data_IF_244550093885
#
_entry.id   IF_244550093885
#
_cell.length_a   1.000
_cell.length_b   1.000
_cell.length_c   1.000
_cell.angle_alpha   90.00
_cell.angle_beta   90.00
_cell.angle_gamma   90.00
#
_symmetry.space_group_name_H-M   'P 1'
#
loop_
_entity.id
_entity.type
_entity.pdbx_description
1 polymer ?
#
# COMPACT_ATOMS: atom_id res chain seq x y z
N UNK A 1 11.28 11.47 -7.31
CA UNK A 1 12.61 11.89 -6.74
C UNK A 1 11.95 12.52 -5.16
N UNK A 2 10.18 12.62 -5.43
CA UNK A 2 9.47 13.14 -4.17
C UNK A 2 9.48 11.98 -3.13
N UNK A 3 9.85 11.03 -2.96
CA UNK A 3 9.91 9.97 -1.81
C UNK A 3 11.04 10.08 -1.26
N UNK A 4 11.97 10.23 -1.55
CA UNK A 4 13.51 10.03 -0.79
C UNK A 4 13.36 11.40 0.64
N UNK A 5 12.95 12.40 0.17
CA UNK A 5 12.05 13.70 0.92
C UNK A 5 11.70 13.47 1.90
N UNK A 6 10.46 12.34 1.97
CA UNK A 6 9.21 12.04 2.18
C UNK A 6 9.38 10.87 3.47
N UNK A 7 10.58 10.39 4.00
CA UNK A 7 10.25 10.14 5.52
C UNK A 7 9.86 10.86 6.82
N UNK A 8 8.77 11.59 7.06
CA UNK A 8 8.48 11.79 7.58
C UNK A 8 8.02 10.83 8.91
N UNK A 9 7.64 9.48 8.54
CA UNK A 9 7.56 8.20 9.36
C UNK A 9 7.87 8.05 10.29
N UNK A 10 9.12 8.82 11.07
CA UNK A 10 9.69 8.43 12.50
C UNK A 10 9.17 10.00 13.32
N UNK A 11 8.35 10.41 13.40
CA UNK A 11 7.45 10.93 14.38
C UNK A 11 6.86 10.72 15.50
N UNK A 12 6.85 11.14 16.28
CA UNK A 12 7.01 10.49 17.94
C UNK A 12 6.03 9.45 18.41
N UNK A 13 4.63 9.32 17.55
CA UNK A 13 3.69 8.15 18.00
C UNK A 13 4.35 6.80 17.39
N UNK A 14 4.75 6.25 18.31
CA UNK A 14 4.88 4.68 18.25
C UNK A 14 3.65 3.95 18.09
N UNK A 15 2.19 4.36 17.21
CA UNK A 15 1.28 3.58 16.63
C UNK A 15 1.37 3.13 15.32
N UNK A 16 2.06 4.18 14.63
CA UNK A 16 2.18 3.85 13.10
C UNK A 16 3.52 2.84 13.05
N UNK A 17 4.45 2.60 13.89
CA UNK A 17 5.73 2.33 13.35
C UNK A 17 5.67 0.35 13.38
N UNK A 18 4.96 0.10 14.42
CA UNK A 18 4.78 -1.57 14.39
C UNK A 18 3.77 -2.00 13.29
N UNK A 19 3.24 -1.05 12.52
CA UNK A 19 2.21 -1.53 10.98
C UNK A 19 2.72 -1.26 10.07
N UNK A 20 3.85 0.16 9.87
CA UNK A 20 4.26 0.08 8.48
C UNK A 20 5.47 -0.76 8.48
N UNK A 21 6.06 -1.78 9.37
CA UNK A 21 7.48 -2.74 9.48
C UNK A 21 6.43 -3.87 8.26
N UNK A 22 5.29 -4.03 8.50
CA UNK A 22 4.58 -5.10 8.04
C UNK A 22 3.90 -5.27 6.68
N UNK A 23 4.19 -4.07 5.64
CA UNK A 23 3.81 -3.58 4.49
C UNK A 23 3.99 -4.33 3.27
N UNK A 24 3.32 -4.70 2.80
CA UNK A 24 4.38 -5.17 1.03
C UNK A 24 4.24 -6.74 1.35
N UNK A 25 3.43 -7.58 2.77
CA UNK A 25 3.40 -8.49 2.19
C UNK A 25 2.75 -9.34 0.86
N UNK A 26 2.00 -8.58 -0.09
CA UNK A 26 0.94 -9.02 -0.88
C UNK A 26 1.51 -8.68 -2.25
N UNK A 27 2.75 -8.17 -2.07
CA UNK A 27 3.78 -8.01 -3.38
C UNK A 27 4.17 -9.34 -4.08
N UNK A 28 3.77 -10.66 -3.56
CA UNK A 28 3.61 -11.81 -4.16
C UNK A 28 2.44 -12.48 -5.62
N UNK A 29 1.32 -11.40 -4.49
CA UNK A 29 0.02 -11.90 -5.67
C UNK A 29 0.08 -10.44 -6.71
N UNK A 30 0.83 -9.86 -6.83
CA UNK A 30 0.85 -8.76 -8.09
C UNK A 30 1.97 -9.59 -9.21
N UNK A 31 2.90 -10.32 -8.85
CA UNK A 31 3.79 -11.47 -9.53
C UNK A 31 3.07 -12.91 -9.80
N UNK A 32 2.04 -12.83 -9.42
CA UNK A 32 1.16 -14.13 -9.38
C UNK A 32 1.31 -15.03 -10.79
N UNK A 33 1.09 -14.62 -11.63
CA UNK A 33 1.10 -14.49 -12.86
C UNK A 33 1.92 -15.49 -13.54
N UNK A 34 3.34 -14.13 -13.43
CA UNK A 34 4.57 -14.41 -13.66
C UNK A 34 5.02 -15.59 -13.16
N UNK A 35 4.90 -15.74 -11.55
CA UNK A 35 4.63 -17.17 -10.52
C UNK A 35 4.56 -18.25 -11.02
N UNK A 36 3.23 -17.96 -11.71
CA UNK A 36 2.43 -19.45 -11.94
C UNK A 36 3.43 -20.27 -13.08
N UNK A 37 4.03 -19.23 -14.14
CA UNK A 37 4.59 -19.74 -15.27
C UNK A 37 6.36 -20.83 -14.14
N UNK A 38 6.50 -20.45 -13.08
CA UNK A 38 7.68 -21.09 -12.38
C UNK A 38 7.77 -21.83 -11.07
N UNK A 39 6.28 -21.57 -10.92
CA UNK A 39 6.26 -22.12 -9.76
C UNK A 39 4.27 -21.94 -9.88
N UNK A 40 4.68 -23.24 -8.48
CA UNK A 40 2.50 -23.44 -8.71
C UNK A 40 1.71 -22.24 -7.29
N UNK A 41 1.62 -21.54 -7.71
CA UNK A 41 1.25 -19.91 -8.03
C UNK A 41 0.21 -19.82 -6.65
N UNK A 42 -0.63 -21.08 -6.54
CA UNK A 42 -1.80 -21.02 -5.68
C UNK A 42 -0.97 -22.02 -4.25
N UNK A 43 -0.01 -22.45 -4.55
CA UNK A 43 0.65 -22.69 -2.93
C UNK A 43 1.71 -21.48 -2.65
N UNK A 44 2.32 -21.47 -3.53
CA UNK A 44 3.56 -20.78 -2.99
C UNK A 44 3.12 -19.02 -2.79
N UNK A 45 2.26 -18.15 -3.10
CA UNK A 45 1.91 -16.94 -3.09
C UNK A 45 1.25 -16.96 -1.66
N UNK A 46 0.13 -18.03 -1.34
CA UNK A 46 -0.25 -18.10 0.51
C UNK A 46 1.23 -18.19 1.32
N UNK A 47 2.55 -19.27 0.98
CA UNK A 47 3.49 -19.55 1.75
C UNK A 47 4.25 -18.07 1.55
N UNK A 48 4.16 -17.43 0.56
CA UNK A 48 5.42 -16.48 0.60
C UNK A 48 4.82 -14.97 1.76
N UNK A 49 3.52 -15.16 1.50
CA UNK A 49 2.65 -14.05 2.39
C UNK A 49 3.18 -14.32 3.91
N UNK A 50 2.27 -15.44 4.10
CA UNK A 50 2.96 -16.10 5.84
C UNK A 50 4.16 -15.93 6.80
N UNK A 51 5.00 -16.39 5.09
CA UNK A 51 6.30 -16.32 5.49
C UNK A 51 6.76 -14.87 5.51
N UNK A 52 6.93 -14.16 4.83
CA UNK A 52 7.27 -12.68 5.16
C UNK A 52 6.34 -11.60 5.85
N UNK A 53 5.27 -11.96 6.37
CA UNK A 53 4.51 -11.82 7.82
C UNK A 53 5.66 -11.81 8.67
N UNK A 54 5.97 -13.36 9.12
CA UNK A 54 6.88 -13.96 9.99
C UNK A 54 8.54 -13.11 9.99
N UNK A 55 8.95 -13.34 9.22
CA UNK A 55 10.13 -12.92 9.10
C UNK A 55 9.86 -11.29 9.38
N UNK A 56 8.96 -10.59 8.76
CA UNK A 56 8.82 -8.97 9.00
C UNK A 56 8.50 -8.97 10.35
N UNK A 57 7.73 -9.44 10.89
CA UNK A 57 7.48 -9.63 12.10
C UNK A 57 8.47 -9.48 13.33
N UNK A 58 9.08 -10.41 13.07
CA UNK A 58 10.34 -11.07 13.98
C UNK A 58 11.59 -10.51 14.05
N UNK A 59 12.20 -9.77 12.75
CA UNK A 59 13.11 -8.87 12.48
C UNK A 59 12.99 -7.60 12.90
N UNK A 60 10.83 -6.99 13.25
CA UNK A 60 10.76 -5.50 13.35
C UNK A 60 10.98 -5.73 14.94
N UNK A 61 10.00 -6.94 15.52
CA UNK A 61 10.23 -6.84 16.58
C UNK A 61 11.50 -6.87 17.72
N UNK A 62 12.62 -7.63 16.94
CA UNK A 62 13.99 -7.40 17.19
C UNK A 62 14.41 -6.47 17.19
N UNK A 63 14.33 -5.44 16.26
CA UNK A 63 15.01 -4.12 16.03
C UNK A 63 13.63 -3.15 17.01
N UNK A 64 13.11 -2.97 17.42
CA UNK A 64 12.47 -2.33 18.13
C UNK A 64 12.80 -3.17 19.58
N UNK A 65 12.89 -4.37 19.94
CA UNK A 65 13.71 -4.32 21.40
C UNK A 65 15.00 -3.92 21.08
N UNK A 66 15.90 -3.67 20.63
CA UNK A 66 17.28 -3.55 20.55
C UNK A 66 17.17 -1.81 20.29
N UNK A 67 16.21 -1.47 20.11
CA UNK A 67 16.13 0.09 20.20
C UNK A 67 15.80 0.79 21.42
N UNK A 68 15.15 -0.02 22.08
CA UNK A 68 14.17 -0.40 23.23
C UNK A 68 15.33 -0.01 24.33
N UNK A 69 16.17 -1.02 23.78
CA UNK A 69 17.41 -0.82 25.39
C UNK A 69 18.44 0.09 24.77
N UNK A 70 18.52 0.25 23.45
CA UNK A 70 19.63 1.50 23.31
C UNK A 70 19.28 2.96 23.57
N UNK A 71 18.02 3.65 23.70
CA UNK A 71 17.53 5.13 23.53
C UNK A 71 17.94 5.48 24.87
N UNK A 72 18.18 4.85 25.64
CA UNK A 72 18.35 4.94 27.27
C UNK A 72 16.93 5.60 27.92
N UNK A 73 17.72 6.44 28.97
CA UNK A 73 16.14 7.02 29.98
C UNK A 73 16.07 8.84 29.63
N UNK A 74 17.04 8.98 29.00
CA UNK A 74 16.38 10.49 28.27
C UNK A 74 15.83 10.86 27.00
N UNK A 75 14.26 10.80 27.63
CA UNK A 75 13.22 10.78 26.42
C UNK A 75 12.73 11.37 25.93
N UNK A 76 13.05 12.86 26.69
CA UNK A 76 12.51 14.14 26.88
C UNK A 76 13.90 14.70 25.48
N UNK A 77 15.30 14.89 26.00
CA UNK A 77 16.42 14.91 25.23
C UNK A 77 16.54 14.46 23.50
N UNK A 78 15.69 13.50 23.56
CA UNK A 78 15.62 12.69 22.36
C UNK A 78 14.44 13.04 21.47
N UNK A 79 13.05 13.57 21.88
CA UNK A 79 11.92 13.88 21.30
C UNK A 79 12.37 15.52 21.01
N UNK A 80 13.20 16.26 21.96
CA UNK A 80 13.10 17.58 21.76
C UNK A 80 14.54 18.24 21.12
N UNK A 81 15.29 17.21 20.53
CA UNK A 81 16.31 17.62 19.54
C UNK A 81 16.29 18.04 18.56
N UNK A 82 17.21 19.03 17.78
CA UNK A 82 17.71 19.68 17.19
C UNK A 82 17.13 18.40 15.51
N UNK A 83 18.02 17.43 15.30
CA UNK A 83 17.78 16.19 14.65
C UNK A 83 16.30 16.55 14.21
N UNK A 84 15.25 16.37 14.83
CA UNK A 84 14.16 16.60 14.72
C UNK A 84 13.35 15.26 14.09
N UNK A 85 14.49 13.72 14.24
CA UNK A 85 14.44 12.69 13.81
C UNK A 85 14.74 11.75 15.32
N UNK A 86 14.03 11.13 15.88
CA UNK A 86 14.39 10.74 17.21
C UNK A 86 15.38 9.38 16.77
N UNK A 87 15.23 8.34 16.05
CA UNK A 87 15.72 7.55 15.64
C UNK A 87 17.42 7.91 15.26
N UNK A 88 17.19 8.64 14.02
CA UNK A 88 18.83 9.18 13.96
C UNK A 88 19.37 9.85 15.63
N UNK A 89 18.88 10.16 15.76
CA UNK A 89 19.47 10.94 17.51
C UNK A 89 19.72 9.55 18.39
N UNK A 90 19.08 8.58 18.37
CA UNK A 90 19.43 6.98 18.89
C UNK A 90 21.08 6.17 18.48
N UNK A 91 20.98 6.40 16.84
CA UNK A 91 22.00 5.99 16.48
C UNK A 91 23.23 7.04 15.80
N UNK A 92 23.10 8.58 16.59
CA UNK A 92 24.07 9.36 17.11
C UNK A 92 25.05 9.21 18.29
N UNK A 93 23.92 8.90 19.34
CA UNK A 93 24.00 8.07 20.37
C UNK A 93 25.22 7.00 20.72
N UNK A 94 24.71 6.56 20.15
CA UNK A 94 25.63 4.96 19.79
C UNK A 94 26.67 4.85 19.29
N UNK A 95 26.81 5.17 18.00
CA UNK A 95 27.69 5.53 16.91
C UNK A 95 28.93 6.49 16.97
N UNK A 96 28.39 7.70 17.14
CA UNK A 96 28.60 8.73 17.21
C UNK A 96 28.23 9.16 15.74
N UNK A 97 28.93 10.71 15.05
CA UNK A 97 28.71 11.35 13.89
C UNK A 97 28.61 10.42 12.71
N UNK A 98 29.78 9.94 12.36
CA UNK A 98 30.16 9.15 11.46
C UNK A 98 29.69 7.96 11.11
N UNK A 99 29.90 7.26 12.17
CA UNK A 99 28.77 5.61 12.04
C UNK A 99 27.63 5.77 11.24
N UNK A 100 26.90 6.68 12.23
CA UNK A 100 25.70 7.45 11.71
C UNK A 100 25.56 7.68 10.88
N UNK A 101 26.13 8.40 10.06
CA UNK A 101 25.63 9.30 8.29
C UNK A 101 26.56 7.98 7.82
N UNK A 102 27.70 6.65 8.07
CA UNK A 102 27.49 5.89 7.39
C UNK A 102 26.16 4.56 7.06
N UNK A 103 25.17 4.51 8.38
CA UNK A 103 24.29 3.86 8.58
C UNK A 103 23.26 4.46 7.46
N UNK A 104 23.38 5.90 7.65
CA UNK A 104 22.29 6.75 7.56
C UNK A 104 22.12 6.72 5.72
N UNK A 105 23.67 6.66 5.05
CA UNK A 105 23.52 6.58 3.63
C UNK A 105 22.76 5.24 3.34
N UNK A 106 23.33 4.08 3.78
CA UNK A 106 22.60 2.90 3.38
C UNK A 106 20.70 2.82 3.50
N UNK A 107 20.32 4.10 4.84
CA UNK A 107 18.82 3.60 4.77
C UNK A 107 18.67 4.74 3.33
N UNK A 108 19.12 5.64 3.12
CA UNK A 108 18.71 6.24 1.86
C UNK A 108 18.43 5.16 0.86
N UNK A 109 19.58 4.43 0.16
CA UNK A 109 19.79 3.94 -0.74
C UNK A 109 18.38 2.35 -0.70
N UNK A 110 18.68 2.38 0.47
CA UNK A 110 17.24 0.87 0.11
C UNK A 110 16.09 1.51 0.22
N UNK A 111 16.02 2.96 0.88
CA UNK A 111 14.34 3.69 0.81
C UNK A 111 14.18 4.12 -0.63
N UNK A 112 15.38 4.23 -1.69
CA UNK A 112 15.44 4.39 -3.05
C UNK A 112 14.76 3.37 -3.76
N UNK A 113 15.33 1.93 -3.47
CA UNK A 113 15.16 0.38 -3.96
C UNK A 113 13.68 0.20 -4.11
N UNK A 114 13.02 0.75 -2.65
CA UNK A 114 11.22 0.44 -2.13
C UNK A 114 10.44 1.30 -2.93
N UNK A 115 11.28 2.70 -3.09
CA UNK A 115 10.07 3.20 -3.75
C UNK A 115 10.34 3.25 -5.14
N UNK A 116 11.16 2.80 -6.07
CA UNK A 116 11.17 2.17 -7.55
C UNK A 116 10.19 0.86 -7.44
N UNK A 117 10.16 0.54 -6.45
CA UNK A 117 9.70 -0.85 -6.40
C UNK A 117 8.12 -0.77 -6.33
N UNK A 118 7.71 0.63 -5.40
CA UNK A 118 6.13 0.90 -4.90
C UNK A 118 5.53 1.33 -6.28
N UNK A 119 6.53 2.03 -7.14
CA UNK A 119 6.26 2.68 -8.49
C UNK A 119 5.75 1.67 -9.33
N UNK A 120 6.63 0.82 -9.46
CA UNK A 120 6.39 -0.58 -10.49
C UNK A 120 5.20 -1.22 -10.34
N UNK A 121 5.04 -1.42 -9.03
CA UNK A 121 3.68 -2.28 -8.67
C UNK A 121 2.67 -1.36 -9.00
N UNK A 122 2.11 -0.03 -8.73
CA UNK A 122 1.42 0.89 -8.85
C UNK A 122 0.97 1.32 -10.20
N UNK A 123 2.15 1.05 -10.97
CA UNK A 123 1.66 1.04 -12.53
C UNK A 123 1.25 0.40 -12.96
N UNK A 124 1.37 -0.98 -13.08
CA UNK A 124 0.77 -2.29 -12.88
C UNK A 124 -0.39 -2.33 -12.78
N UNK A 125 -0.92 -2.18 -11.83
CA UNK A 125 -2.58 -2.31 -11.12
C UNK A 125 -3.34 -0.82 -11.73
N UNK A 126 -2.78 0.62 -12.37
CA UNK A 126 -3.10 1.21 -12.67
C UNK A 126 -3.52 0.68 -14.62
N UNK A 127 -2.49 0.29 -14.66
CA UNK A 127 -2.54 -0.42 -16.15
C UNK A 127 -3.93 -1.08 -16.39
N UNK A 128 -3.71 -2.55 -15.31
CA UNK A 128 -4.98 -3.15 -15.39
C UNK A 128 -6.34 -2.42 -15.30
N UNK A 129 -6.53 -1.34 -14.27
CA UNK A 129 -7.49 -0.80 -14.46
C UNK A 129 -7.95 -0.03 -15.54
N UNK A 130 -6.83 1.05 -16.57
CA UNK A 130 -7.06 1.25 -17.29
C UNK A 130 -7.53 0.85 -18.47
N UNK A 131 -6.72 -1.02 -18.82
CA UNK A 131 -7.49 -1.92 -19.68
C UNK A 131 -9.54 -2.17 -19.31
N UNK A 132 -9.04 -2.50 -17.92
CA UNK A 132 -10.56 -2.49 -17.71
C UNK A 132 -11.57 -1.22 -17.82
N UNK A 133 -10.83 0.02 -18.41
CA UNK A 133 -11.48 1.14 -18.62
C UNK A 133 -12.10 2.20 -17.62
N UNK A 134 -11.65 1.50 -16.59
CA UNK A 134 -12.14 2.14 -15.42
C UNK A 134 -11.56 3.88 -14.73
N UNK A 135 -10.47 4.14 -15.24
CA UNK A 135 -9.83 5.45 -14.80
C UNK A 135 -10.07 6.36 -16.63
N UNK A 136 -10.18 7.22 -15.43
CA UNK A 136 -10.41 8.60 -16.22
C UNK A 136 -8.92 8.49 -17.60
N UNK A 137 -8.94 9.01 -18.81
CA UNK A 137 -8.39 8.51 -19.77
C UNK A 137 -7.73 7.65 -20.07
N UNK A 138 -8.38 6.16 -20.02
CA UNK A 138 -8.01 4.92 -19.99
C UNK A 138 -7.48 4.43 -21.29
N UNK A 139 -7.67 5.16 -22.27
CA UNK A 139 -7.50 5.14 -23.71
C UNK A 139 -6.04 5.76 -23.62
N UNK A 140 -5.50 6.59 -23.75
CA UNK A 140 -4.00 7.17 -23.42
C UNK A 140 -3.45 6.63 -22.11
N UNK A 141 -4.10 5.78 -20.81
CA UNK A 141 -2.84 5.13 -20.00
C UNK A 141 -3.02 3.72 -20.50
N UNK A 142 -3.66 3.48 -21.44
CA UNK A 142 -3.28 2.29 -21.68
C UNK A 142 -2.59 1.36 -23.23
N UNK A 143 -1.88 3.07 -23.50
CA UNK A 143 -1.20 2.65 -24.30
C UNK A 143 0.54 2.30 -23.89
N UNK A 144 0.83 1.09 -24.20
CA UNK A 144 1.65 0.12 -24.48
C UNK A 144 2.71 1.10 -25.68
N UNK A 145 4.09 1.26 -24.99
CA UNK A 145 4.97 1.58 -25.62
C UNK A 145 6.01 0.18 -26.23
N UNK A 146 5.27 0.10 -27.83
CA UNK A 146 6.08 -1.11 -28.47
C UNK A 146 7.65 -1.56 -28.65
N UNK A 147 8.24 -0.50 -28.27
CA UNK A 147 9.98 -1.27 -27.67
C UNK A 147 10.36 -1.77 -26.93
N UNK A 148 9.59 -1.30 -25.63
CA UNK A 148 9.78 -1.45 -24.30
C UNK A 148 8.85 -2.60 -24.12
N UNK A 149 8.17 -2.81 -24.13
CA UNK A 149 6.57 -3.09 -23.73
C UNK A 149 5.65 -3.07 -22.75
N UNK A 150 6.70 -1.72 -22.02
CA UNK A 150 6.23 -1.37 -20.79
C UNK A 150 5.33 -0.14 -20.94
N UNK A 151 4.33 0.04 -19.94
CA UNK A 151 2.82 1.04 -20.05
C UNK A 151 4.02 2.51 -19.23
N UNK A 152 4.24 2.95 -20.25
CA UNK A 152 5.57 4.54 -19.97
C UNK A 152 4.16 5.46 -19.44
N UNK A 153 3.01 5.86 -19.75
CA UNK A 153 1.81 6.63 -19.61
C UNK A 153 1.56 6.17 -18.53
N UNK A 154 1.35 5.07 -17.65
CA UNK A 154 0.80 4.90 -16.28
C UNK A 154 2.09 5.22 -15.45
N UNK A 155 3.02 4.91 -15.66
CA UNK A 155 4.45 5.44 -14.66
C UNK A 155 4.33 6.83 -14.74
N UNK A 156 4.31 7.88 -15.88
CA UNK A 156 4.46 8.98 -15.88
C UNK A 156 3.20 9.54 -14.71
N UNK A 157 1.75 8.57 -14.75
CA UNK A 157 0.96 9.18 -14.41
C UNK A 157 0.81 9.00 -12.70
N UNK A 158 1.36 7.97 -12.79
CA UNK A 158 1.77 7.57 -10.73
C UNK A 158 2.63 8.55 -10.54
N UNK A 159 3.61 8.88 -11.45
CA UNK A 159 4.78 9.74 -10.79
C UNK A 159 4.41 11.27 -10.62
N UNK A 160 3.41 11.82 -11.41
CA UNK A 160 2.85 13.04 -11.57
C UNK A 160 2.04 12.88 -10.42
N UNK A 161 1.02 12.01 -10.30
CA UNK A 161 0.67 12.01 -9.27
C UNK A 161 0.98 12.18 -7.60
N UNK A 162 1.91 11.13 -7.12
CA UNK A 162 2.70 10.97 -6.14
C UNK A 162 3.58 12.79 -6.23
N UNK A 163 4.02 13.38 -7.12
CA UNK A 163 4.65 14.42 -6.42
C UNK A 163 3.82 15.88 -6.74
N UNK A 164 2.55 15.55 -6.87
CA UNK A 164 1.50 16.54 -6.83
C UNK A 164 1.03 16.18 -4.99
N UNK A 165 0.64 14.93 -4.68
CA UNK A 165 0.63 14.85 -3.32
C UNK A 165 2.14 14.87 -2.58
N UNK A 166 3.19 14.99 -3.14
CA UNK A 166 4.29 15.57 -2.29
C UNK A 166 4.48 17.06 -2.05
N UNK A 167 3.90 17.70 -3.13
CA UNK A 167 3.75 19.32 -2.85
C UNK A 167 3.12 20.09 -1.17
N UNK A 168 2.14 19.11 -0.81
CA UNK A 168 1.37 19.33 0.47
C UNK A 168 2.48 19.14 1.47
N UNK A 169 3.50 18.92 1.49
CA UNK A 169 4.66 19.55 2.56
C UNK A 169 4.65 20.82 2.81
N UNK A 170 4.71 21.30 1.82
CA UNK A 170 5.20 22.86 1.79
C UNK A 170 3.56 23.46 1.88
N UNK A 171 2.54 22.71 2.09
CA UNK A 171 1.28 23.49 3.15
C UNK A 171 1.49 23.01 4.83
N UNK A 172 2.47 22.31 5.00
CA UNK A 172 2.96 22.12 6.68
C UNK A 172 2.52 20.24 7.07
N UNK A 173 3.15 20.46 8.54
CA UNK A 173 3.32 19.28 8.89
C UNK A 173 2.17 18.40 9.44
N UNK A 174 0.71 19.10 9.31
CA UNK A 174 -0.49 18.42 9.94
C UNK A 174 -0.89 18.06 8.12
N UNK A 175 -0.77 18.44 7.11
CA UNK A 175 -1.21 18.20 5.48
C UNK A 175 -0.82 17.43 5.61
N UNK A 176 1.01 17.08 5.26
CA UNK A 176 1.36 15.83 5.06
C UNK A 176 1.39 14.56 5.84
N UNK A 177 1.01 14.93 7.01
CA UNK A 177 0.59 13.72 8.27
C UNK A 177 -0.20 13.06 7.46
N UNK A 178 -1.42 14.08 7.37
CA UNK A 178 -2.46 13.32 7.21
C UNK A 178 -2.79 12.73 5.47
N UNK A 179 -2.09 12.67 4.61
CA UNK A 179 -1.75 12.40 3.33
C UNK A 179 -1.25 10.44 4.32
N UNK A 180 -0.10 10.98 4.98
CA UNK A 180 0.47 9.01 5.51
C UNK A 180 -0.75 8.11 6.35
N UNK A 181 -1.66 8.81 7.28
CA UNK A 181 -2.22 8.30 7.80
C UNK A 181 -3.00 7.97 6.98
N UNK A 182 -4.03 8.83 5.83
CA UNK A 182 -4.69 8.34 4.63
C UNK A 182 -4.45 7.23 3.29
N UNK A 183 -3.06 7.13 3.56
CA UNK A 183 -2.35 5.83 2.87
C UNK A 183 -2.48 4.62 3.68
N UNK A 184 -2.31 4.94 5.03
CA UNK A 184 -2.26 3.42 5.93
C UNK A 184 -4.22 2.84 5.74
N UNK A 185 -4.62 3.76 6.12
CA UNK A 185 -6.55 3.28 6.17
C UNK A 185 -6.72 3.08 4.45
N UNK A 186 -6.16 3.56 3.70
CA UNK A 186 -6.33 2.92 1.97
C UNK A 186 -6.05 1.45 2.51
N UNK A 187 -4.91 0.99 2.60
CA UNK A 187 -4.67 -0.06 2.34
C UNK A 187 -5.33 -0.81 3.33
N UNK A 188 -5.45 -0.68 4.34
CA UNK A 188 -6.11 -1.09 5.31
C UNK A 188 -7.65 -1.76 4.56
N UNK A 189 -8.50 -0.45 4.10
CA UNK A 189 -9.65 -0.81 3.80
C UNK A 189 -9.57 -1.44 2.47
N UNK A 190 -8.67 -1.63 1.45
CA UNK A 190 -7.91 -2.28 0.43
C UNK A 190 -8.23 -3.79 0.70
N UNK A 191 -7.41 -4.03 1.49
CA UNK A 191 -7.43 -5.25 1.79
C UNK A 191 -8.70 -5.52 2.80
N UNK A 192 -9.27 -4.77 3.71
CA UNK A 192 -10.76 -5.22 4.42
C UNK A 192 -11.65 -5.62 3.29
N UNK A 193 -12.27 -4.84 2.27
CA UNK A 193 -12.98 -5.33 1.33
C UNK A 193 -13.32 -6.40 0.52
N UNK A 194 -12.10 -7.45 0.07
CA UNK A 194 -12.50 -8.54 -0.43
C UNK A 194 -13.02 -9.79 0.53
N UNK A 195 -11.83 -9.44 1.68
CA UNK A 195 -12.43 -10.25 3.02
C UNK A 195 -13.81 -10.09 3.64
N UNK A 196 -13.97 -8.97 3.57
CA UNK A 196 -15.60 -8.52 4.11
C UNK A 196 -17.05 -8.64 2.87
N UNK A 197 -16.56 -8.91 1.93
CA UNK A 197 -17.37 -9.52 0.57
C UNK A 197 -17.23 -11.07 1.02
N UNK A 198 -15.92 -11.56 1.12
CA UNK A 198 -16.11 -13.05 1.39
C UNK A 198 -16.86 -13.69 2.82
N UNK A 199 -16.85 -13.00 3.81
CA UNK A 199 -17.72 -12.89 4.44
C UNK A 199 -19.13 -12.30 4.34
N UNK A 200 -19.98 -11.67 3.58
CA UNK A 200 -21.00 -11.28 3.49
C UNK A 200 -21.66 -12.07 2.21
N UNK A 201 -21.25 -12.23 1.17
CA UNK A 201 -20.80 -13.60 -0.01
C UNK A 201 -20.66 -14.88 0.60
N UNK A 202 -20.99 -15.21 1.51
CA UNK A 202 -20.65 -16.92 1.99
C UNK A 202 -21.03 -18.10 0.74
N UNK A 203 -20.70 -18.06 -0.50
CA UNK A 203 -21.06 -18.02 -1.69
C UNK A 203 -20.92 -20.08 -1.58
N UNK A 204 -21.71 -20.87 -1.15
CA UNK A 204 -21.65 -21.91 -1.39
C UNK A 204 -20.63 -22.78 -2.93
N UNK A 205 -20.53 -21.67 -3.40
CA UNK A 205 -20.02 -22.73 -5.47
C UNK A 205 -18.47 -21.59 -4.74
N UNK A 206 -17.90 -21.57 -4.04
CA UNK A 206 -16.91 -20.95 -3.73
C UNK A 206 -16.16 -22.40 -3.79
N UNK A 207 -15.26 -22.71 -4.83
CA UNK A 207 -14.15 -23.90 -4.57
C UNK A 207 -12.93 -23.63 -4.03
N UNK A 208 -12.62 -24.28 -2.87
CA UNK A 208 -11.30 -23.97 -1.88
C UNK A 208 -10.05 -24.42 -2.81
N UNK A 209 -9.01 -23.21 -2.95
CA UNK A 209 -8.00 -23.91 -3.92
C UNK A 209 -7.41 -24.61 -2.46
N UNK A 210 -6.14 -25.39 -3.29
CA UNK A 210 -5.13 -26.11 -2.89
C UNK A 210 -4.78 -25.47 -1.32
N UNK A 211 -4.73 -23.77 -1.02
CA UNK A 211 -4.32 -23.40 0.66
C UNK A 211 -5.56 -23.20 1.07
N UNK A 212 -6.45 -24.36 1.88
CA UNK A 212 -7.37 -23.73 2.98
C UNK A 212 -6.94 -23.89 4.29
N UNK A 213 -7.78 -22.90 5.20
CA UNK A 213 -7.86 -22.72 6.80
C UNK A 213 -8.49 -23.60 7.10
N UNK A 214 -9.63 -24.55 5.93
CA UNK A 214 -10.65 -25.38 6.12
C UNK A 214 -11.98 -24.53 7.21
N UNK A 215 -12.15 -25.18 8.40
CA UNK A 215 -13.39 -24.83 9.53
C UNK A 215 -12.61 -23.56 10.59
N UNK A 216 -11.75 -23.22 10.22
CA UNK A 216 -11.04 -21.67 11.22
C UNK A 216 -10.99 -20.63 9.86
N UNK A 217 -11.16 -20.91 8.55
CA UNK A 217 -11.36 -19.86 7.97
C UNK A 217 -12.82 -19.00 8.25
N UNK A 218 -13.53 -19.35 8.49
CA UNK A 218 -14.54 -18.46 8.79
C UNK A 218 -14.50 -17.68 10.16
N UNK A 219 -14.29 -17.82 10.88
CA UNK A 219 -13.59 -17.15 12.45
C UNK A 219 -12.68 -16.30 12.18
N UNK A 220 -11.40 -16.63 11.46
CA UNK A 220 -10.77 -15.54 10.97
C UNK A 220 -10.63 -14.50 10.41
N UNK A 221 -11.45 -14.56 9.04
CA UNK A 221 -11.86 -13.85 8.41
C UNK A 221 -12.57 -12.51 9.02
N UNK A 222 -13.74 -12.92 9.92
CA UNK A 222 -14.45 -12.42 10.68
C UNK A 222 -13.66 -11.41 11.60
N UNK A 223 -13.00 -12.10 12.39
CA UNK A 223 -11.92 -11.13 13.54
C UNK A 223 -10.72 -10.24 11.91
N UNK A 224 -10.82 -10.19 11.40
CA UNK A 224 -9.71 -9.70 10.39
C UNK A 224 -10.65 -8.41 10.19
N UNK A 225 -11.75 -8.79 9.92
CA UNK A 225 -12.89 -7.81 9.37
C UNK A 225 -13.11 -6.38 10.74
N UNK A 226 -13.56 -6.92 11.76
CA UNK A 226 -13.76 -6.29 12.98
C UNK A 226 -12.17 -6.06 13.23
N UNK A 227 -11.13 -6.65 13.12
CA UNK A 227 -9.77 -5.96 13.62
C UNK A 227 -9.69 -4.41 12.39
N UNK A 228 -9.41 -4.53 11.24
CA UNK A 228 -9.56 -3.80 10.39
C UNK A 228 -10.40 -2.64 10.41
N UNK A 229 -11.27 -3.31 10.77
CA UNK A 229 -12.62 -1.33 11.31
C UNK A 229 -12.29 -0.86 12.28
N UNK A 230 -12.27 -1.80 13.39
CA UNK A 230 -11.59 -1.17 14.45
C UNK A 230 -9.82 -0.24 14.55
N UNK A 231 -8.91 -0.84 13.81
CA UNK A 231 -7.88 -0.03 13.74
C UNK A 231 -8.33 1.61 12.73
N UNK A 232 -8.69 1.14 11.32
CA UNK A 232 -9.14 2.20 10.34
C UNK A 232 -10.22 3.38 11.83
N UNK A 233 -10.92 3.54 12.31
CA UNK A 233 -11.36 4.25 13.57
C UNK A 233 -10.20 4.52 14.44
N UNK A 234 -9.22 3.98 14.80
CA UNK A 234 -8.27 4.35 16.26
C UNK A 234 -7.12 5.25 15.05
N UNK A 235 -7.23 5.11 13.48
CA UNK A 235 -6.29 5.67 12.40
C UNK A 235 -6.66 7.17 12.83
N UNK A 236 -8.10 7.51 12.80
CA UNK A 236 -8.85 8.79 12.31
C UNK A 236 -8.82 9.58 13.53
N UNK A 237 -8.29 9.07 14.72
CA UNK A 237 -8.33 9.66 16.14
C UNK A 237 -7.14 10.61 16.10
N UNK A 238 -6.85 11.60 16.87
CA UNK A 238 -5.66 12.69 16.76
C UNK A 238 -4.87 11.95 17.93
N UNK A 239 -3.45 12.35 18.00
CA UNK A 239 -2.83 11.49 18.89
C UNK A 239 -2.97 11.52 20.26
N UNK A 240 -3.53 13.60 20.78
CA UNK A 240 -3.99 13.88 21.72
C UNK A 240 -5.32 14.36 22.19
N UNK A 241 -5.76 14.03 23.32
CA UNK A 241 -7.19 14.40 23.60
C UNK A 241 -7.40 16.23 23.19
N UNK A 242 -7.92 16.89 22.79
CA UNK A 242 -8.12 18.50 22.79
C UNK A 242 -7.43 18.83 21.45
N UNK A 243 -6.90 18.65 20.36
CA UNK A 243 -6.10 19.03 19.41
C UNK A 243 -6.60 20.62 19.05
N UNK A 244 -5.56 21.24 18.88
CA UNK A 244 -5.72 23.29 18.70
C UNK A 244 -6.11 22.16 16.76
N UNK A 245 -6.31 23.31 16.13
CA UNK A 245 -6.62 22.89 14.70
C UNK A 245 -5.56 22.79 13.67
N UNK A 246 -4.28 23.48 14.11
CA UNK A 246 -3.21 22.80 13.37
C UNK A 246 -2.50 21.54 13.60
N UNK A 247 -2.76 21.00 15.07
CA UNK A 247 -2.69 19.59 15.74
C UNK A 247 -3.72 18.55 15.20
N UNK A 248 -4.89 18.77 14.04
CA UNK A 248 -5.51 17.75 13.82
C UNK A 248 -5.16 16.97 13.02
N UNK A 249 -6.00 15.44 13.34
CA UNK A 249 -5.68 14.25 12.37
C UNK A 249 -6.80 15.16 11.13
N UNK A 250 -6.36 15.25 9.97
CA UNK A 250 -6.95 16.02 8.47
C UNK A 250 -7.13 14.31 7.55
N UNK A 251 -6.90 13.62 7.93
CA UNK A 251 -7.13 11.82 7.14
C UNK A 251 -8.83 12.04 7.01
N UNK A 252 -9.34 11.78 7.66
CA UNK A 252 -11.00 12.15 7.49
C UNK A 252 -11.42 13.11 6.08
N UNK A 253 -10.81 14.14 6.37
CA UNK A 253 -11.04 15.23 5.41
C UNK A 253 -10.99 15.00 4.51
N UNK A 254 -9.10 14.37 4.16
CA UNK A 254 -8.55 13.92 2.74
C UNK A 254 -9.25 12.74 2.41
N UNK A 255 -9.40 11.32 3.44
CA UNK A 255 -10.33 10.71 2.62
C UNK A 255 -11.72 10.71 2.25
N UNK A 256 -12.82 11.44 2.62
CA UNK A 256 -13.68 11.97 2.21
C UNK A 256 -13.85 12.84 0.86
N UNK A 257 -13.01 13.42 0.48
CA UNK A 257 -12.63 14.15 -0.58
C UNK A 257 -12.32 13.39 -1.34
N UNK A 258 -11.47 12.60 -1.24
CA UNK A 258 -11.33 11.33 -2.23
C UNK A 258 -12.59 10.33 -2.81
N UNK A 259 -12.84 9.48 -1.54
CA UNK A 259 -14.20 9.01 -1.96
C UNK A 259 -15.17 9.84 -2.59
N UNK A 260 -15.52 11.18 -2.10
CA UNK A 260 -16.54 11.59 -2.84
C UNK A 260 -15.61 12.15 -3.94
N UNK A 261 -14.90 12.24 -4.68
CA UNK A 261 -13.99 12.16 -6.01
C UNK A 261 -14.69 11.35 -6.74
N UNK A 262 -14.04 9.91 -6.15
CA UNK A 262 -14.47 8.59 -6.84
C UNK A 262 -15.94 9.04 -7.10
N UNK A 263 -16.82 8.95 -6.08
CA UNK A 263 -18.00 8.90 -6.17
C UNK A 263 -18.97 10.05 -7.26
N UNK A 264 -17.99 11.03 -7.17
CA UNK A 264 -18.44 11.99 -8.36
C UNK A 264 -17.88 11.80 -10.03
N UNK A 265 -16.50 10.51 -10.05
CA UNK A 265 -16.06 10.43 -11.25
C UNK A 265 -17.08 8.81 -11.30
N UNK A 266 -17.67 8.14 -11.07
CA UNK A 266 -18.44 7.12 -10.91
C UNK A 266 -19.77 7.35 -11.61
N UNK A 267 -20.26 8.56 -11.01
CA UNK A 267 -21.59 8.65 -11.06
C UNK A 267 -21.50 9.93 -12.24
N UNK A 268 -20.34 10.49 -12.77
CA UNK A 268 -20.34 12.04 -13.48
C UNK A 268 -21.42 11.70 -15.13
N UNK A 269 -22.20 12.61 -14.94
CA UNK A 269 -23.04 12.53 -15.84
C UNK A 269 -22.43 12.55 -17.69
N UNK A 270 -22.96 11.65 -18.29
CA UNK A 270 -22.07 11.35 -19.83
C UNK A 270 -20.65 10.72 -19.94
N UNK A 271 -19.94 10.51 -18.69
CA UNK A 271 -19.01 10.48 -18.82
C UNK A 271 -17.85 9.25 -17.77
N UNK A 272 -19.39 9.71 -16.76
CA UNK A 272 -19.16 8.32 -15.48
C UNK A 272 -19.20 6.83 -15.84
N UNK A 273 -18.22 6.13 -14.86
CA UNK A 273 -18.08 4.64 -15.31
C UNK A 273 -19.18 4.14 -15.28
N UNK A 274 -20.27 4.28 -14.36
CA UNK A 274 -22.22 3.24 -14.51
C UNK A 274 -21.92 3.49 -15.87
N UNK A 275 -22.13 3.72 -17.09
CA UNK A 275 -22.13 3.83 -18.42
C UNK A 275 -21.46 3.34 -19.50
N UNK A 276 -20.31 2.87 -19.13
CA UNK A 276 -19.43 2.13 -20.00
C UNK A 276 -18.92 0.82 -18.96
N UNK A 277 -18.63 1.39 -17.84
CA UNK A 277 -17.95 -0.27 -17.21
C UNK A 277 -18.64 -1.17 -17.16
N UNK A 278 -18.12 -2.58 -17.99
CA UNK A 278 -18.76 -3.74 -17.70
C UNK A 278 -18.29 -4.94 -16.91
N UNK A 279 -17.14 -4.70 -15.72
CA UNK A 279 -16.40 -5.25 -14.92
C UNK A 279 -14.92 -5.55 -15.98
N UNK A 280 -14.34 -6.78 -14.89
CA UNK A 280 -13.15 -7.12 -15.16
C UNK A 280 -13.52 -7.73 -16.89
N UNK A 281 -12.48 -7.66 -18.01
CA UNK A 281 -12.39 -8.35 -18.74
C UNK A 281 -11.65 -9.22 -19.01
N UNK A 282 -11.76 -11.01 -19.05
CA UNK A 282 -10.90 -11.75 -18.88
C UNK A 282 -10.14 -11.99 -20.26
N UNK A 283 -9.24 -11.94 -20.56
CA UNK A 283 -8.51 -12.47 -21.09
C UNK A 283 -8.37 -13.67 -21.86
N UNK A 284 -8.15 -14.53 -21.14
CA UNK A 284 -8.06 -16.02 -20.83
C UNK A 284 -9.29 -16.59 -21.75
N UNK A 285 -10.39 -16.12 -21.60
CA UNK A 285 -11.27 -17.18 -22.38
C UNK A 285 -10.85 -16.37 -23.94
N UNK A 286 -11.20 -15.24 -24.30
CA UNK A 286 -10.74 -14.64 -25.81
C UNK A 286 -9.67 -15.24 -26.57
N UNK A 287 -8.45 -15.28 -25.71
CA UNK A 287 -7.59 -16.43 -26.65
C UNK A 287 -7.68 -17.94 -26.75
N UNK A 288 -8.19 -18.38 -25.66
CA UNK A 288 -8.75 -20.01 -26.27
C UNK A 288 -10.16 -20.46 -26.83
N UNK A 289 -11.09 -18.85 -26.85
CA UNK A 289 -11.93 -19.20 -28.02
C UNK A 289 -11.33 -18.84 -29.58
N UNK A 290 -9.86 -17.64 -29.85
CA UNK A 290 -9.55 -17.32 -30.59
C UNK A 290 -8.75 -18.67 -31.15
N UNK A 291 -7.74 -19.31 -30.64
CA UNK A 291 -7.80 -20.87 -30.70
C UNK A 291 -8.62 -21.62 -31.35
N UNK A 292 -9.37 -22.22 -30.36
CA UNK A 292 -10.82 -23.10 -30.97
C UNK A 292 -10.82 -22.23 -32.12
N UNK A 293 -11.46 -21.29 -32.63
CA UNK A 293 -11.48 -20.77 -33.48
C UNK A 293 -10.76 -20.91 -35.01
N UNK A 294 -9.66 -20.75 -34.52
CA UNK A 294 -8.58 -21.00 -35.96
C UNK A 294 -8.36 -22.70 -36.13
N UNK A 295 -8.97 -23.76 -35.25
CA UNK A 295 -8.21 -24.64 -35.19
C UNK A 295 -9.85 -25.59 -35.81
N UNK A 296 -10.89 -24.55 -35.89
CA UNK A 296 -11.85 -25.39 -36.40
C UNK A 296 -12.20 -24.75 -37.62
N UNK A 297 -11.23 -24.14 -38.09
CA UNK A 297 -10.84 -24.02 -39.73
C UNK A 297 -10.28 -24.25 -40.73
N UNK A 298 -9.41 -24.97 -40.05
CA UNK A 298 -8.22 -25.67 -40.41
C UNK A 298 -8.47 -27.08 -40.54
#
# INVERSE_FOLDING_TARGET
MGLLLFCPGFSPCGRSFGNSTIDGFDTGVHISEEAQVWSNAAIAVPWAIVGSAIIGGSLGAGMVITLAFCMGQDIAGILGNSIGQPLATIFFNSFGQKGTLGLWSLFVVVQWAMASCAVLLTSRQTFAFARDGAMPFSGILYRMNKHTGTPVNTVWFCVCAAALLGLLAFAGAAAIGAVFYVSVIGIYTAYGIPIAVRVAFNNREFVPGPFSLGVFSLPIRVVAVLFIAFMNVVFLFPASPGPKPTNMNYAIVVLGGVAAGCLVWYWWPKYGAVHWFEGPKRTIEDEVQDAKEKLEIS
#
